data_IF_166290291774
#
_entry.id   IF_166290291774
#
_cell.length_a   1.000
_cell.length_b   1.000
_cell.length_c   1.000
_cell.angle_alpha   90.00
_cell.angle_beta   90.00
_cell.angle_gamma   90.00
#
_symmetry.space_group_name_H-M   'P 1'
#
loop_
_entity.id
_entity.type
_entity.pdbx_description
1 polymer ?
#
# COMPACT_ATOMS: atom_id res chain seq x y z
N UNK A 1 -42.86 -56.24 7.77
CA UNK A 1 -44.30 -56.31 8.17
C UNK A 1 -44.23 -55.36 9.35
N UNK A 2 -44.50 -53.97 9.09
CA UNK A 2 -44.91 -53.28 10.69
C UNK A 2 -44.51 -51.68 10.20
N UNK A 3 -45.62 -51.16 9.84
CA UNK A 3 -45.94 -49.47 9.86
C UNK A 3 -45.63 -48.90 10.70
N UNK A 4 -44.81 -48.03 11.03
CA UNK A 4 -45.28 -46.64 11.80
C UNK A 4 -44.57 -45.53 11.10
N UNK A 5 -45.02 -44.59 10.47
CA UNK A 5 -46.07 -43.79 10.68
C UNK A 5 -45.17 -42.53 11.67
N UNK A 6 -44.91 -41.24 10.34
CA UNK A 6 -43.92 -39.91 10.36
C UNK A 6 -44.18 -39.09 11.91
N UNK A 7 -43.75 -38.82 12.55
CA UNK A 7 -43.85 -37.15 13.18
C UNK A 7 -42.87 -36.10 13.34
N UNK A 8 -43.46 -35.32 12.34
CA UNK A 8 -42.52 -33.92 12.43
C UNK A 8 -42.39 -33.10 13.68
N UNK A 9 -40.81 -32.91 14.04
CA UNK A 9 -40.35 -31.70 15.19
C UNK A 9 -39.96 -30.70 14.96
N UNK A 10 -41.13 -29.64 14.76
CA UNK A 10 -41.22 -28.26 14.50
C UNK A 10 -39.98 -28.01 16.18
N UNK A 11 -39.08 -26.92 15.35
CA UNK A 11 -38.31 -26.72 16.44
C UNK A 11 -38.60 -24.96 16.56
N UNK A 12 -38.79 -24.58 17.99
CA UNK A 12 -39.24 -23.43 17.91
C UNK A 12 -38.21 -22.13 17.64
N UNK A 13 -38.42 -21.21 16.72
CA UNK A 13 -37.78 -19.82 16.99
C UNK A 13 -37.30 -18.93 18.08
N UNK A 14 -35.99 -18.94 18.30
CA UNK A 14 -36.07 -17.95 19.75
C UNK A 14 -35.63 -16.77 19.54
N UNK A 15 -37.39 -15.85 19.71
CA UNK A 15 -37.46 -13.87 19.69
C UNK A 15 -36.57 -13.31 20.56
N UNK A 16 -35.77 -12.60 20.33
CA UNK A 16 -34.98 -11.56 21.45
C UNK A 16 -36.11 -10.79 21.80
N UNK A 17 -35.97 -10.38 22.97
CA UNK A 17 -36.82 -9.45 23.53
C UNK A 17 -36.32 -7.87 23.51
N UNK A 18 -36.92 -7.34 22.97
CA UNK A 18 -36.71 -6.03 23.26
C UNK A 18 -37.28 -4.99 24.12
N UNK A 19 -36.94 -4.76 24.85
CA UNK A 19 -37.71 -3.66 25.52
C UNK A 19 -36.25 -2.76 26.87
N UNK A 20 -35.50 -1.90 26.96
CA UNK A 20 -34.90 -1.09 27.88
C UNK A 20 -36.09 0.18 28.28
N UNK A 21 -36.08 0.54 29.61
CA UNK A 21 -36.88 2.03 29.59
C UNK A 21 -36.02 3.40 29.76
N UNK A 22 -36.94 4.37 29.56
CA UNK A 22 -36.11 5.47 28.97
C UNK A 22 -35.25 6.26 29.96
N UNK A 23 -34.15 6.73 29.80
CA UNK A 23 -33.38 7.62 30.03
C UNK A 23 -34.14 9.22 30.07
N UNK A 24 -34.17 9.88 31.13
CA UNK A 24 -34.55 11.40 31.26
C UNK A 24 -33.05 12.07 30.73
N UNK A 25 -33.58 13.08 29.60
CA UNK A 25 -32.64 14.17 29.44
C UNK A 25 -33.07 15.50 30.35
N UNK A 26 -31.48 16.04 30.87
CA UNK A 26 -31.58 16.97 31.47
C UNK A 26 -31.40 18.37 30.62
N UNK A 27 -32.12 19.42 30.67
CA UNK A 27 -32.85 20.56 29.70
C UNK A 27 -31.50 21.82 29.31
N UNK A 28 -31.01 22.05 28.71
CA UNK A 28 -29.81 22.83 28.45
C UNK A 28 -30.33 24.22 28.88
N UNK A 29 -29.32 24.74 29.93
CA UNK A 29 -29.15 26.33 30.33
C UNK A 29 -28.78 26.98 29.00
N UNK A 30 -29.45 27.94 29.04
CA UNK A 30 -29.20 29.39 28.32
C UNK A 30 -27.72 29.72 28.59
N UNK A 31 -26.66 30.03 27.31
CA UNK A 31 -26.03 31.49 27.66
C UNK A 31 -25.79 31.76 26.35
N UNK A 32 -25.74 33.39 26.31
CA UNK A 32 -25.71 33.91 25.14
C UNK A 32 -24.62 33.65 24.48
N UNK A 33 -24.42 33.12 22.92
CA UNK A 33 -23.54 33.17 22.45
C UNK A 33 -23.55 34.88 21.30
N UNK A 34 -22.38 35.27 21.68
CA UNK A 34 -22.10 36.49 20.63
C UNK A 34 -21.05 36.11 19.44
N UNK A 35 -21.56 36.34 18.34
CA UNK A 35 -20.95 35.43 17.09
C UNK A 35 -19.47 36.48 16.95
N UNK A 36 -18.13 36.30 17.35
CA UNK A 36 -17.35 36.63 16.95
C UNK A 36 -16.60 36.50 15.23
N UNK A 37 -16.24 37.22 14.32
CA UNK A 37 -16.13 36.69 13.18
C UNK A 37 -14.92 35.96 12.84
N UNK A 38 -14.74 35.25 11.92
CA UNK A 38 -13.31 34.07 11.37
C UNK A 38 -13.09 34.86 10.40
N UNK A 39 -11.61 36.18 10.78
CA UNK A 39 -10.68 36.87 10.37
C UNK A 39 -9.79 36.99 11.47
N UNK A 40 -8.77 37.24 11.24
CA UNK A 40 -7.51 37.28 12.39
C UNK A 40 -7.29 36.66 13.64
N UNK A 41 -6.19 35.60 13.48
CA UNK A 41 -5.48 35.05 14.42
C UNK A 41 -4.32 34.39 13.63
N UNK A 42 -3.58 34.25 12.87
CA UNK A 42 -2.21 33.48 12.83
C UNK A 42 -1.63 34.38 13.17
N UNK A 43 -0.53 34.35 14.74
CA UNK A 43 0.71 34.98 14.84
C UNK A 43 1.40 34.03 15.61
N UNK A 44 2.46 33.30 14.92
CA UNK A 44 3.06 31.95 15.26
C UNK A 44 3.31 32.62 16.99
N UNK A 45 3.34 31.73 17.37
CA UNK A 45 4.16 31.77 19.32
C UNK A 45 5.01 30.69 19.46
N UNK A 46 6.23 31.80 18.94
CA UNK A 46 7.75 30.99 19.09
C UNK A 46 8.04 31.26 20.91
N UNK A 47 7.83 29.87 21.25
CA UNK A 47 7.91 29.31 22.54
C UNK A 47 9.54 29.30 22.49
N UNK A 48 10.56 30.73 23.41
CA UNK A 48 11.60 30.73 23.44
C UNK A 48 11.92 30.46 24.78
N UNK A 49 12.10 28.96 24.85
CA UNK A 49 12.53 28.51 26.70
C UNK A 49 14.36 29.41 26.96
N UNK A 50 14.13 30.44 27.97
CA UNK A 50 15.26 30.98 28.15
C UNK A 50 15.43 30.97 29.64
N UNK A 51 16.51 29.68 29.87
CA UNK A 51 16.84 29.66 31.54
C UNK A 51 18.21 30.01 31.65
N UNK A 52 18.11 31.52 32.10
CA UNK A 52 18.81 31.85 32.86
C UNK A 52 19.56 31.69 34.15
N UNK A 53 20.77 31.33 34.23
CA UNK A 53 21.44 30.98 35.77
C UNK A 53 22.92 31.29 35.79
N UNK A 54 23.84 32.66 35.61
CA UNK A 54 24.61 32.57 36.51
C UNK A 54 26.01 32.83 35.90
N UNK A 55 27.08 33.69 36.00
CA UNK A 55 28.01 33.63 35.58
C UNK A 55 29.71 33.84 36.19
N UNK A 56 30.00 33.25 34.94
CA UNK A 56 31.83 33.03 35.67
C UNK A 56 32.87 32.60 34.29
N UNK A 57 33.55 33.62 34.00
CA UNK A 57 34.95 33.27 33.28
C UNK A 57 34.74 33.06 31.43
N UNK A 58 35.83 33.53 30.91
CA UNK A 58 36.17 33.19 29.60
C UNK A 58 37.15 32.47 29.87
N UNK A 59 37.81 31.64 28.52
CA UNK A 59 38.22 32.21 26.89
C UNK A 59 37.92 30.89 25.70
N UNK A 60 38.24 31.29 24.95
CA UNK A 60 38.54 30.75 23.53
C UNK A 60 37.21 30.70 23.07
N UNK A 61 37.56 31.05 20.98
CA UNK A 61 36.39 30.85 20.30
C UNK A 61 36.51 29.67 18.99
N UNK A 62 35.72 28.84 19.33
CA UNK A 62 35.86 28.21 18.56
C UNK A 62 33.95 28.06 17.61
N UNK A 63 34.32 28.30 16.26
CA UNK A 63 33.06 28.77 15.68
C UNK A 63 32.31 27.58 15.83
N UNK A 64 30.86 27.59 16.05
CA UNK A 64 29.91 26.82 16.26
C UNK A 64 29.33 27.06 14.46
N UNK A 65 29.24 27.00 13.86
CA UNK A 65 28.95 26.33 12.27
C UNK A 65 27.15 26.79 12.72
N UNK A 66 26.22 27.05 12.26
CA UNK A 66 24.94 26.10 12.62
C UNK A 66 24.65 25.41 11.54
N UNK A 67 24.61 23.94 12.09
CA UNK A 67 23.98 22.85 11.44
C UNK A 67 22.40 23.10 11.15
N UNK A 68 22.56 23.76 9.79
CA UNK A 68 21.32 23.63 8.93
C UNK A 68 20.78 22.49 9.31
N UNK A 69 19.40 22.13 9.63
CA UNK A 69 19.09 20.73 9.06
C UNK A 69 18.03 21.54 8.26
N UNK A 70 17.71 20.72 7.37
CA UNK A 70 17.13 21.32 5.66
C UNK A 70 15.89 21.12 6.40
N UNK A 71 14.76 22.34 6.65
CA UNK A 71 13.78 22.58 6.95
C UNK A 71 12.80 21.39 5.75
N UNK A 72 12.25 20.57 6.25
CA UNK A 72 11.35 19.53 4.89
C UNK A 72 10.62 21.02 4.06
N UNK A 73 10.77 21.03 3.08
CA UNK A 73 10.12 21.80 1.83
C UNK A 73 9.24 21.13 1.52
N UNK A 74 8.18 21.74 1.46
CA UNK A 74 6.50 21.10 1.58
C UNK A 74 7.12 20.53 -0.09
N UNK A 75 6.69 19.55 -0.19
CA UNK A 75 6.46 18.42 -1.21
C UNK A 75 4.88 18.73 -1.74
N UNK A 76 4.90 19.04 -2.78
CA UNK A 76 3.76 19.27 -3.36
C UNK A 76 2.60 17.94 -3.87
N UNK A 77 1.60 17.29 -4.22
CA UNK A 77 1.26 16.38 -4.45
C UNK A 77 1.79 15.23 -4.92
N UNK A 78 2.28 14.64 -4.92
CA UNK A 78 3.59 13.05 -5.57
C UNK A 78 3.02 13.19 -7.21
N UNK A 79 3.51 13.35 -8.12
CA UNK A 79 3.20 12.92 -9.61
C UNK A 79 3.99 12.75 -10.24
N UNK A 80 3.68 11.82 -11.23
CA UNK A 80 4.06 10.28 -11.94
C UNK A 80 4.24 10.81 -13.28
N UNK A 81 5.44 10.63 -14.37
CA UNK A 81 6.40 10.03 -13.89
C UNK A 81 7.41 11.05 -12.53
N UNK A 82 7.85 11.06 -11.50
CA UNK A 82 8.12 12.08 -10.71
C UNK A 82 9.26 12.51 -11.31
N UNK A 83 10.06 14.02 -10.47
CA UNK A 83 10.88 14.61 -11.11
C UNK A 83 12.42 13.90 -10.69
N UNK A 84 12.09 13.48 -9.24
CA UNK A 84 13.07 12.65 -8.79
C UNK A 84 12.59 11.94 -7.62
N UNK A 85 13.13 10.83 -6.89
CA UNK A 85 12.94 10.00 -5.29
C UNK A 85 13.76 10.75 -4.48
N UNK A 86 13.44 11.07 -3.67
CA UNK A 86 14.08 11.15 -2.38
C UNK A 86 14.55 10.20 -1.26
N UNK A 87 13.89 9.02 -1.54
CA UNK A 87 14.07 8.18 -1.07
C UNK A 87 14.70 6.82 -2.00
N UNK A 88 14.99 5.81 -1.51
CA UNK A 88 15.78 4.86 -2.55
C UNK A 88 15.16 3.21 -1.83
N UNK A 89 14.17 3.05 -3.32
CA UNK A 89 13.24 2.03 -3.35
C UNK A 89 13.20 0.45 -3.85
N UNK A 90 12.91 -0.57 -3.09
CA UNK A 90 13.11 -1.59 -3.11
C UNK A 90 11.52 -2.52 -3.17
N UNK A 91 11.31 -2.87 -4.64
CA UNK A 91 10.05 -3.62 -4.36
C UNK A 91 10.16 -5.03 -4.22
N UNK A 92 9.36 -5.67 -3.62
CA UNK A 92 9.09 -6.94 -3.22
C UNK A 92 7.95 -7.71 -3.52
N UNK A 93 7.65 -8.39 -4.75
CA UNK A 93 6.69 -9.35 -4.64
C UNK A 93 6.89 -10.15 -3.65
N UNK A 94 5.77 -11.08 -2.94
CA UNK A 94 5.52 -11.83 -2.02
C UNK A 94 5.58 -13.14 -2.57
N UNK A 95 6.40 -14.28 -1.95
CA UNK A 95 6.13 -15.74 -2.43
C UNK A 95 4.71 -16.49 -2.82
N UNK A 96 5.18 -17.17 -3.18
CA UNK A 96 3.35 -18.23 -3.73
C UNK A 96 2.87 -18.60 -2.68
N UNK A 97 1.66 -18.30 -2.19
CA UNK A 97 0.61 -18.57 -1.14
C UNK A 97 -0.03 -19.99 -1.02
N UNK A 98 -0.31 -20.57 -0.34
CA UNK A 98 -1.49 -21.70 -0.30
C UNK A 98 -2.48 -21.43 -1.40
N UNK A 99 -3.61 -20.65 -1.48
CA UNK A 99 -3.76 -19.96 -2.49
C UNK A 99 -3.61 -20.14 -3.85
N UNK A 100 -2.55 -20.01 -4.19
CA UNK A 100 -1.82 -19.35 -5.66
C UNK A 100 -1.28 -20.98 -5.90
N UNK A 101 -0.78 -21.53 -4.88
CA UNK A 101 -0.19 -23.02 -4.79
C UNK A 101 -1.29 -23.80 -5.19
N UNK A 102 -2.84 -23.88 -4.81
CA UNK A 102 -3.81 -24.41 -5.18
C UNK A 102 -4.64 -24.46 -6.43
N UNK A 103 -3.50 -23.01 -7.45
CA UNK A 103 -4.47 -22.45 -8.90
C UNK A 103 -5.55 -21.47 -8.72
N UNK A 104 -5.56 -21.05 -7.38
CA UNK A 104 -6.90 -20.13 -7.14
C UNK A 104 -6.52 -19.05 -6.85
N UNK A 105 -7.32 -17.76 -7.27
CA UNK A 105 -7.55 -16.29 -7.21
C UNK A 105 -8.22 -15.98 -5.91
N UNK A 106 -7.07 -15.25 -5.15
CA UNK A 106 -8.08 -14.68 -3.81
C UNK A 106 -7.34 -13.40 -3.62
N UNK A 107 -8.53 -12.56 -3.91
CA UNK A 107 -8.14 -10.77 -3.76
C UNK A 107 -9.27 -10.50 -3.21
N UNK A 108 -10.08 -11.43 -2.58
CA UNK A 108 -11.08 -11.27 -1.18
C UNK A 108 -10.11 -9.95 -0.39
N UNK A 109 -10.71 -8.24 0.23
CA UNK A 109 -10.16 -8.51 1.56
C UNK A 109 -10.54 -9.09 2.83
N UNK A 110 -11.61 -9.70 2.70
CA UNK A 110 -12.07 -10.83 4.22
C UNK A 110 -11.47 -11.79 4.20
N UNK A 111 -11.03 -12.64 3.55
CA UNK A 111 -9.99 -13.47 3.70
C UNK A 111 -8.24 -12.70 3.35
N UNK A 112 -7.85 -11.40 3.52
CA UNK A 112 -6.53 -11.27 3.26
C UNK A 112 -5.61 -11.98 4.69
N UNK A 113 -6.37 -12.05 5.72
CA UNK A 113 -5.52 -11.71 7.06
C UNK A 113 -5.48 -13.81 7.07
N UNK A 114 -6.45 -14.50 6.70
CA UNK A 114 -6.72 -15.58 6.64
C UNK A 114 -5.05 -16.76 6.59
N UNK A 115 -4.94 -17.49 7.31
CA UNK A 115 -3.97 -18.55 7.16
C UNK A 115 -3.86 -19.31 6.20
N UNK A 116 -4.73 -19.48 5.49
CA UNK A 116 -4.49 -20.48 3.92
C UNK A 116 -4.05 -18.66 2.77
N UNK A 117 -4.15 -17.66 3.06
CA UNK A 117 -3.68 -16.08 2.32
C UNK A 117 -2.46 -16.50 2.55
N UNK A 118 -1.75 -16.93 3.57
CA UNK A 118 -0.23 -17.01 4.08
C UNK A 118 0.49 -17.79 3.00
N UNK A 119 2.20 -17.38 3.32
CA UNK A 119 2.81 -18.25 1.98
C UNK A 119 3.02 -19.75 1.90
N UNK A 120 3.25 -20.25 1.28
CA UNK A 120 3.26 -21.86 0.74
C UNK A 120 4.71 -22.15 1.38
N UNK A 121 4.81 -23.56 1.71
CA UNK A 121 6.25 -23.84 1.98
C UNK A 121 7.20 -23.45 0.64
N UNK A 122 6.68 -23.94 -0.31
CA UNK A 122 7.76 -22.86 -1.40
C UNK A 122 7.37 -21.78 -1.37
N UNK A 123 6.45 -21.03 -1.12
CA UNK A 123 6.89 -19.24 -1.27
C UNK A 123 7.53 -18.75 0.06
N UNK A 124 7.95 -19.56 1.34
CA UNK A 124 8.68 -18.85 2.53
C UNK A 124 10.00 -19.59 2.01
N UNK A 125 10.27 -20.74 1.35
CA UNK A 125 11.66 -20.87 0.22
C UNK A 125 12.04 -19.24 -0.67
N UNK A 126 10.88 -18.83 -1.69
CA UNK A 126 11.17 -17.63 -2.64
C UNK A 126 11.52 -16.73 -1.97
N UNK A 127 10.82 -16.16 -0.90
CA UNK A 127 10.76 -15.15 0.24
C UNK A 127 12.71 -15.23 1.38
N UNK A 128 12.83 -16.42 1.41
CA UNK A 128 13.99 -16.59 1.71
C UNK A 128 15.20 -16.36 1.12
N UNK A 129 14.92 -16.40 0.21
CA UNK A 129 15.90 -16.16 -1.32
C UNK A 129 15.92 -14.84 -1.57
N UNK A 130 15.26 -13.97 -1.70
CA UNK A 130 14.14 -12.57 -1.63
C UNK A 130 15.34 -11.70 -0.68
N UNK A 131 15.09 -12.24 0.34
CA UNK A 131 15.76 -11.43 1.85
C UNK A 131 17.32 -11.84 1.54
N UNK A 132 17.89 -12.67 1.11
CA UNK A 132 19.53 -12.81 0.96
C UNK A 132 19.95 -11.82 -0.47
N UNK A 133 19.04 -11.72 -1.42
CA UNK A 133 19.36 -10.78 -2.20
C UNK A 133 19.05 -9.41 -2.16
N UNK A 134 18.24 -8.52 -1.28
CA UNK A 134 18.03 -7.77 -0.74
C UNK A 134 19.44 -7.18 0.10
N UNK A 135 20.05 -8.12 1.06
CA UNK A 135 21.04 -8.52 1.95
C UNK A 135 22.54 -8.17 0.55
N UNK A 136 22.54 -8.97 -0.55
CA UNK A 136 23.32 -8.65 -1.14
C UNK A 136 23.38 -7.65 -1.94
N UNK A 137 22.10 -6.78 -2.17
CA UNK A 137 21.90 -5.62 -2.93
C UNK A 137 22.66 -4.44 -1.59
N UNK A 138 22.85 -4.62 -0.28
CA UNK A 138 23.02 -3.53 0.27
C UNK A 138 21.74 -2.54 0.75
N UNK A 139 20.17 -3.42 0.49
CA UNK A 139 19.22 -2.42 0.97
C UNK A 139 19.13 -1.98 2.46
N UNK A 140 19.58 -2.56 3.49
CA UNK A 140 19.09 -2.24 4.57
C UNK A 140 20.43 -1.98 5.39
N UNK A 141 21.78 -2.02 4.73
CA UNK A 141 23.10 -1.40 5.47
C UNK A 141 23.13 -0.28 6.42
N UNK A 142 22.20 0.47 6.11
CA UNK A 142 22.24 1.60 6.64
C UNK A 142 20.71 1.72 7.09
N UNK A 143 20.03 0.94 7.89
CA UNK A 143 18.42 0.37 8.37
C UNK A 143 17.63 0.53 6.88
N UNK A 144 16.73 0.20 6.95
CA UNK A 144 15.86 0.28 6.54
C UNK A 144 14.04 0.18 6.58
N UNK A 145 13.18 0.74 6.17
CA UNK A 145 11.96 0.37 6.49
C UNK A 145 10.87 -0.74 5.47
N UNK A 146 10.66 -1.39 6.25
CA UNK A 146 9.36 -2.27 5.38
C UNK A 146 8.11 -2.09 5.37
N UNK A 147 7.92 -1.81 4.18
CA UNK A 147 6.19 -1.60 4.06
C UNK A 147 5.20 -2.70 3.74
N UNK A 148 4.83 -3.41 4.26
CA UNK A 148 4.28 -4.72 3.52
C UNK A 148 2.74 -4.30 3.39
N UNK A 149 2.48 -5.17 2.59
CA UNK A 149 0.64 -5.03 2.80
C UNK A 149 0.50 -5.96 3.87
N UNK A 150 -0.79 -5.92 4.59
CA UNK A 150 -1.60 -6.57 5.51
C UNK A 150 -2.07 -7.84 5.24
N UNK A 151 -1.82 -8.53 3.96
CA UNK A 151 -1.95 -9.75 3.27
C UNK A 151 -0.70 -10.20 4.27
N UNK A 152 -1.15 -11.38 4.31
CA UNK A 152 -1.21 -12.72 5.31
C UNK A 152 0.41 -13.01 4.48
N UNK A 153 0.35 -13.21 3.54
CA UNK A 153 1.41 -13.77 2.54
C UNK A 153 2.66 -12.69 2.71
N UNK A 154 2.39 -11.24 2.62
CA UNK A 154 3.36 -10.11 2.34
C UNK A 154 3.92 -10.03 3.56
N UNK A 155 2.69 -9.86 4.65
CA UNK A 155 3.54 -9.47 5.84
C UNK A 155 4.40 -10.88 6.43
N UNK A 156 3.98 -11.96 6.52
CA UNK A 156 5.32 -13.16 6.86
C UNK A 156 6.41 -12.92 6.06
N UNK A 157 6.12 -12.19 4.35
CA UNK A 157 7.48 -12.38 3.65
C UNK A 157 8.36 -10.65 4.50
N UNK A 158 7.54 -10.06 5.08
CA UNK A 158 8.09 -8.64 5.56
C UNK A 158 8.99 -9.30 6.98
N UNK A 159 8.35 -10.39 7.34
CA UNK A 159 9.22 -10.93 8.99
C UNK A 159 10.32 -11.45 8.19
N UNK A 160 10.14 -12.37 7.49
CA UNK A 160 11.29 -13.19 7.06
C UNK A 160 12.72 -12.08 6.69
N UNK A 161 12.21 -11.07 5.61
CA UNK A 161 13.16 -10.18 4.99
C UNK A 161 13.76 -9.53 6.51
N UNK A 162 13.14 -9.01 6.81
CA UNK A 162 13.75 -8.52 8.49
C UNK A 162 14.36 -9.38 9.66
N UNK A 163 14.02 -10.36 9.66
CA UNK A 163 14.92 -11.33 10.07
C UNK A 163 16.42 -11.66 9.25
N UNK A 164 16.68 -11.51 8.29
CA UNK A 164 17.50 -11.90 7.31
C UNK A 164 18.66 -10.55 7.61
N UNK A 165 18.05 -9.85 7.18
CA UNK A 165 18.39 -8.41 7.32
C UNK A 165 18.46 -7.98 8.36
N UNK A 166 18.62 -8.72 9.72
CA UNK A 166 18.47 -7.93 11.22
C UNK A 166 17.87 -6.46 11.13
N UNK A 167 16.70 -6.75 10.82
CA UNK A 167 15.91 -5.17 10.80
C UNK A 167 15.40 -5.67 11.87
N UNK A 168 14.62 -4.59 13.11
CA UNK A 168 13.54 -4.46 14.39
C UNK A 168 11.91 -4.59 13.63
N UNK A 169 11.62 -5.57 13.97
CA UNK A 169 9.99 -5.80 14.13
C UNK A 169 9.49 -3.99 14.30
N UNK A 170 9.90 -2.90 14.83
CA UNK A 170 9.60 -1.92 14.87
C UNK A 170 9.76 -0.89 13.32
N UNK A 171 10.07 -1.77 12.60
CA UNK A 171 10.78 -0.58 11.42
C UNK A 171 9.62 -1.38 10.29
N UNK A 172 8.82 -2.30 10.83
CA UNK A 172 8.39 -3.29 9.45
C UNK A 172 6.37 -2.26 9.79
N UNK A 173 6.62 -1.87 8.50
CA UNK A 173 5.22 -0.88 8.55
C UNK A 173 3.88 -1.35 8.00
N UNK A 174 3.19 -2.11 8.58
CA UNK A 174 2.11 -2.58 7.77
C UNK A 174 1.09 -1.68 6.85
N UNK A 175 0.98 -1.60 6.03
CA UNK A 175 0.10 -0.79 5.13
C UNK A 175 -1.33 -1.53 4.80
N UNK A 176 -2.25 -0.87 5.46
CA UNK A 176 -3.58 -1.61 5.13
C UNK A 176 -4.66 -1.95 3.96
N UNK A 177 -4.15 -0.89 2.63
CA UNK A 177 -5.33 -0.25 1.59
C UNK A 177 -4.44 -0.50 0.42
N UNK A 178 -3.29 0.42 0.31
CA UNK A 178 -2.55 0.89 -0.86
C UNK A 178 -2.10 -0.43 -1.64
N UNK A 179 -1.49 -1.23 -0.69
CA UNK A 179 -0.82 -2.47 -1.25
C UNK A 179 -2.09 -4.00 -1.44
N UNK A 180 -3.39 -3.54 -0.67
CA UNK A 180 -3.77 -4.49 -0.86
C UNK A 180 -3.88 -5.15 -2.26
N UNK A 181 -3.75 -6.61 -2.60
CA UNK A 181 -3.61 -7.81 -3.86
C UNK A 181 -5.03 -6.66 -4.70
N UNK A 182 -5.00 -6.35 -5.99
CA UNK A 182 -5.71 -5.72 -7.24
C UNK A 182 -7.47 -6.69 -6.44
N UNK A 183 -8.18 -6.27 -6.80
CA UNK A 183 -9.75 -6.89 -6.68
C UNK A 183 -10.03 -7.16 -8.20
N UNK A 184 -10.29 -8.66 -8.01
CA UNK A 184 -10.48 -9.53 -9.62
C UNK A 184 -11.68 -9.58 -9.80
N UNK A 185 -13.26 -9.43 -8.74
CA UNK A 185 -14.37 -9.48 -8.82
C UNK A 185 -14.93 -10.69 -8.78
N UNK A 186 -15.63 -10.98 -10.38
CA UNK A 186 -15.84 -11.83 -10.28
C UNK A 186 -14.90 -13.03 -10.80
N UNK A 187 -13.89 -12.87 -10.60
CA UNK A 187 -12.90 -13.99 -11.45
C UNK A 187 -12.40 -14.78 -9.91
N UNK A 188 -13.15 -13.69 -8.86
CA UNK A 188 -12.83 -14.57 -6.96
C UNK A 188 -12.76 -15.91 -6.86
N UNK A 189 -11.92 -16.85 -6.73
CA UNK A 189 -12.39 -18.08 -6.03
C UNK A 189 -12.11 -18.88 -7.39
N UNK A 190 -11.58 -18.18 -9.13
CA UNK A 190 -11.46 -18.92 -9.88
C UNK A 190 -10.17 -19.50 -10.38
N UNK A 191 -9.67 -20.24 -11.17
CA UNK A 191 -8.35 -20.95 -11.60
C UNK A 191 -7.45 -19.60 -12.18
N UNK A 192 -6.09 -19.64 -11.23
CA UNK A 192 -5.66 -18.25 -11.19
C UNK A 192 -4.44 -17.79 -12.65
N UNK A 193 -5.14 -19.46 -14.23
CA UNK A 193 -5.19 -19.03 -15.25
C UNK A 193 -5.82 -17.70 -16.01
N UNK A 194 -6.56 -17.73 -15.79
CA UNK A 194 -7.70 -16.91 -15.77
C UNK A 194 -7.54 -15.75 -15.47
N UNK A 195 -6.48 -14.85 -15.04
CA UNK A 195 -5.97 -13.62 -14.73
C UNK A 195 -5.42 -13.46 -16.02
N UNK A 196 -5.05 -14.32 -17.10
CA UNK A 196 -4.59 -13.98 -18.49
C UNK A 196 -5.91 -13.18 -18.87
N UNK A 197 -6.86 -13.13 -18.94
CA UNK A 197 -8.08 -12.70 -19.64
C UNK A 197 -8.45 -10.62 -18.74
N UNK A 198 -7.70 -10.69 -17.79
CA UNK A 198 -7.68 -10.06 -16.79
C UNK A 198 -6.71 -8.47 -17.86
N UNK A 199 -5.49 -9.56 -17.81
CA UNK A 199 -4.40 -8.76 -18.07
C UNK A 199 -4.64 -8.49 -20.15
N UNK A 200 -5.17 -9.51 -20.70
CA UNK A 200 -5.80 -9.56 -22.10
C UNK A 200 -6.88 -7.94 -22.10
N UNK A 201 -7.56 -7.86 -21.27
CA UNK A 201 -8.90 -6.55 -20.78
C UNK A 201 -7.51 -5.62 -20.34
N UNK A 202 -6.92 -5.42 -19.88
CA UNK A 202 -5.87 -4.37 -19.53
C UNK A 202 -5.07 -3.59 -20.71
N UNK A 203 -4.49 -4.43 -21.67
CA UNK A 203 -4.01 -4.41 -23.02
C UNK A 203 -4.44 -3.20 -23.59
N UNK A 204 -5.48 -3.46 -23.45
CA UNK A 204 -6.53 -2.56 -24.61
C UNK A 204 -7.06 -1.16 -23.40
N UNK A 205 -7.52 -0.98 -22.09
CA UNK A 205 -7.45 -0.26 -21.52
C UNK A 205 -7.40 -0.07 -19.92
N UNK A 206 -6.78 0.72 -19.74
CA UNK A 206 -6.33 0.98 -18.38
C UNK A 206 -7.77 1.27 -17.62
N UNK A 207 -8.73 1.58 -17.76
CA UNK A 207 -10.15 1.94 -17.20
C UNK A 207 -11.04 0.75 -16.83
N UNK A 208 -10.44 -0.63 -17.98
CA UNK A 208 -11.30 -1.97 -17.79
C UNK A 208 -11.73 -2.36 -16.40
N UNK A 209 -12.18 -2.95 -15.69
CA UNK A 209 -12.53 -3.27 -14.27
C UNK A 209 -12.80 -4.61 -15.05
N UNK A 210 -12.49 -5.53 -14.06
CA UNK A 210 -13.18 -6.62 -13.88
C UNK A 210 -14.84 -6.82 -13.85
N UNK A 211 -15.62 -7.61 -14.26
CA UNK A 211 -16.61 -8.07 -13.53
C UNK A 211 -16.94 -8.29 -12.26
N UNK A 212 -18.00 -7.57 -11.83
CA UNK A 212 -18.13 -7.13 -9.85
C UNK A 212 -19.25 -8.63 -9.23
N UNK A 213 -18.49 -8.86 -8.25
CA UNK A 213 -19.41 -9.87 -7.55
C UNK A 213 -20.38 -9.69 -6.40
N UNK A 214 -21.00 -10.08 -6.03
CA UNK A 214 -21.92 -9.86 -4.65
C UNK A 214 -21.02 -10.57 -3.48
N UNK A 215 -20.20 -11.17 -3.22
CA UNK A 215 -19.15 -11.07 -2.01
C UNK A 215 -18.50 -10.58 -1.31
N UNK A 216 -18.03 -9.17 -1.47
CA UNK A 216 -17.72 -8.26 -1.24
C UNK A 216 -16.34 -7.73 -2.05
N UNK A 217 -16.02 -8.95 -2.79
CA UNK A 217 -14.73 -8.07 -3.43
C UNK A 217 -14.24 -7.41 -4.53
N UNK A 218 -13.56 -6.17 -4.16
CA UNK A 218 -13.09 -5.30 -5.19
C UNK A 218 -13.53 -5.68 -6.62
N UNK A 219 -13.56 -4.88 -7.57
CA UNK A 219 -13.20 -4.90 -8.80
C UNK A 219 -12.22 -3.61 -9.25
N UNK A 220 -11.47 -3.67 -9.13
CA UNK A 220 -10.35 -2.54 -9.41
C UNK A 220 -9.86 -2.55 -10.77
N UNK A 221 -10.06 -1.71 -11.74
CA UNK A 221 -9.02 -1.25 -12.94
C UNK A 221 -7.00 -1.33 -13.30
N UNK A 222 -6.94 -1.14 -13.67
CA UNK A 222 -5.38 -0.48 -13.66
C UNK A 222 -5.43 1.16 -13.16
N UNK A 223 -6.37 1.78 -13.51
CA UNK A 223 -6.26 3.51 -13.09
C UNK A 223 -6.77 3.19 -11.63
N UNK A 224 -7.13 2.03 -11.29
CA UNK A 224 -7.81 2.26 -9.92
C UNK A 224 -6.47 2.06 -8.92
N UNK A 225 -5.72 0.75 -9.33
CA UNK A 225 -4.90 0.92 -8.22
C UNK A 225 -3.41 1.53 -8.82
N UNK A 226 -3.44 2.23 -9.92
CA UNK A 226 -2.34 3.65 -10.09
C UNK A 226 -2.90 4.45 -9.16
N UNK A 227 -4.02 4.87 -8.81
CA UNK A 227 -4.12 5.98 -8.19
C UNK A 227 -3.76 5.70 -6.14
N UNK A 228 -4.10 4.59 -5.96
CA UNK A 228 -3.68 3.80 -4.93
C UNK A 228 -2.59 3.95 -4.58
N UNK A 229 -1.37 3.56 -5.62
CA UNK A 229 0.01 3.15 -5.36
C UNK A 229 0.60 4.65 -5.60
N UNK A 230 0.38 5.83 -6.30
CA UNK A 230 0.63 6.60 -6.29
C UNK A 230 0.50 7.53 -5.32
N UNK A 231 -0.79 7.74 -4.03
CA UNK A 231 -0.51 8.37 -3.13
C UNK A 231 0.37 7.69 -2.11
N UNK A 232 0.36 6.13 -2.06
CA UNK A 232 1.48 5.40 -1.45
C UNK A 232 2.79 6.17 -1.51
N UNK A 233 3.02 6.06 -2.57
CA UNK A 233 4.42 7.04 -3.02
C UNK A 233 4.68 8.73 -2.21
N UNK A 234 3.32 9.08 -2.40
CA UNK A 234 2.74 10.63 -1.87
C UNK A 234 3.35 9.92 -0.13
N UNK A 235 3.14 9.68 0.19
CA UNK A 235 3.20 9.11 1.98
C UNK A 235 4.40 8.81 1.66
N UNK A 236 5.18 7.74 1.03
CA UNK A 236 6.58 7.47 1.28
C UNK A 236 7.44 8.49 1.29
N UNK A 237 7.59 9.63 0.30
CA UNK A 237 8.07 10.49 -0.52
C UNK A 237 7.61 11.76 0.55
N UNK A 238 6.76 11.96 1.63
CA UNK A 238 6.68 12.68 3.02
C UNK A 238 7.21 12.59 3.68
N UNK A 239 6.88 11.73 4.24
CA UNK A 239 7.51 10.77 5.91
C UNK A 239 8.80 10.30 5.80
N UNK A 240 9.70 9.50 4.74
CA UNK A 240 10.80 9.59 5.03
C UNK A 240 11.95 10.65 3.67
N UNK A 241 13.08 11.11 4.24
CA UNK A 241 14.19 11.75 3.37
C UNK A 241 15.55 10.85 3.17
N UNK A 242 16.12 10.76 2.18
CA UNK A 242 17.37 9.69 2.14
C UNK A 242 17.00 8.28 2.84
N UNK A 243 16.30 7.66 3.27
CA UNK A 243 15.77 6.31 3.64
C UNK A 243 16.05 5.38 2.71
N UNK A 244 15.61 4.15 2.88
CA UNK A 244 15.80 2.96 2.13
C UNK A 244 14.40 2.24 2.53
N UNK A 245 13.31 2.11 1.62
CA UNK A 245 12.19 1.82 1.91
C UNK A 245 11.84 0.45 0.78
N UNK A 246 11.85 -0.89 1.66
CA UNK A 246 11.18 -2.02 0.90
C UNK A 246 9.71 -1.84 0.76
N UNK A 247 9.17 -2.18 -0.39
CA UNK A 247 7.51 -2.30 -0.63
C UNK A 247 7.48 -3.85 -0.93
N UNK A 248 6.65 -4.26 0.30
CA UNK A 248 6.29 -5.42 -0.26
C UNK A 248 4.75 -5.77 -0.54
N UNK A 249 4.50 -6.35 -1.67
CA UNK A 249 3.18 -6.65 -2.27
C UNK A 249 2.54 -7.92 -2.32
N UNK A 250 1.97 -8.74 -1.92
CA UNK A 250 1.27 -9.57 -1.64
C UNK A 250 0.99 -10.36 -3.48
N UNK A 251 0.60 -9.20 -4.34
CA UNK A 251 0.69 -10.11 -5.80
C UNK A 251 1.56 -9.03 -6.98
N UNK A 252 1.88 -9.25 -7.52
CA UNK A 252 2.56 -8.39 -9.28
C UNK A 252 1.70 -6.67 -9.21
N UNK A 253 0.64 -6.81 -9.13
CA UNK A 253 -0.27 -6.00 -9.95
C UNK A 253 -0.02 -4.20 -9.36
N UNK A 254 0.59 -4.61 -8.23
CA UNK A 254 1.17 -3.15 -7.24
C UNK A 254 2.03 -2.50 -7.80
N UNK A 255 3.18 -3.64 -7.95
CA UNK A 255 4.41 -3.35 -8.34
C UNK A 255 5.08 -2.92 -10.04
N UNK A 256 4.10 -3.74 -10.61
CA UNK A 256 4.44 -3.54 -12.34
C UNK A 256 3.74 -1.89 -12.59
N UNK A 257 2.31 -1.79 -11.93
CA UNK A 257 1.23 -0.58 -12.42
C UNK A 257 2.40 0.82 -11.89
N UNK A 258 2.48 0.85 -10.47
CA UNK A 258 3.79 1.67 -9.49
C UNK A 258 5.43 1.59 -10.32
N UNK A 259 5.60 0.68 -10.87
CA UNK A 259 7.10 0.94 -11.54
C UNK A 259 6.72 1.19 -13.16
N UNK A 260 5.45 0.96 -13.92
CA UNK A 260 5.29 1.85 -14.91
C UNK A 260 5.20 3.11 -14.88
N UNK A 261 4.25 2.90 -13.58
CA UNK A 261 4.04 4.51 -13.14
C UNK A 261 5.37 5.04 -12.79
N UNK A 262 6.42 4.72 -12.52
CA UNK A 262 7.85 5.62 -11.97
C UNK A 262 8.39 6.14 -13.23
N UNK A 263 8.49 5.20 -14.18
CA UNK A 263 9.14 4.84 -15.10
C UNK A 263 8.31 5.79 -16.58
N UNK A 264 6.98 5.76 -16.78
CA UNK A 264 6.55 6.73 -17.37
C UNK A 264 6.18 5.96 -18.41
N UNK A 265 6.03 4.19 -18.39
CA UNK A 265 5.46 3.71 -19.14
C UNK A 265 3.54 3.49 -19.45
N UNK A 266 3.35 2.92 -21.11
CA UNK A 266 1.80 3.10 -20.64
C UNK A 266 1.80 2.23 -19.77
N UNK A 267 0.71 2.52 -19.22
CA UNK A 267 0.12 1.50 -17.37
C UNK A 267 -0.70 0.23 -18.71
N UNK A 268 -0.88 0.46 -19.67
CA UNK A 268 -1.98 -0.77 -20.39
C UNK A 268 -0.64 -2.09 -20.42
N UNK A 269 0.83 -1.49 -20.75
CA UNK A 269 1.64 -2.72 -20.74
C UNK A 269 2.91 -2.65 -19.00
N UNK A 270 2.18 -2.70 -18.39
CA UNK A 270 2.53 -2.87 -16.99
C UNK A 270 2.82 -4.56 -16.57
N UNK A 271 1.95 -5.35 -17.45
CA UNK A 271 2.39 -6.71 -17.34
C UNK A 271 3.76 -7.02 -18.03
N UNK A 272 4.37 -6.30 -18.80
CA UNK A 272 5.36 -6.11 -19.33
C UNK A 272 6.77 -5.93 -17.99
N UNK A 273 5.94 -5.40 -17.09
CA UNK A 273 7.27 -5.58 -15.38
C UNK A 273 6.54 -6.46 -14.71
N UNK A 274 5.96 -7.50 -15.61
CA UNK A 274 5.05 -8.77 -13.79
C UNK A 274 6.96 -9.14 -13.41
N UNK A 275 6.29 -9.51 -11.95
CA UNK A 275 6.96 -9.91 -10.94
C UNK A 275 6.76 -11.70 -10.32
N UNK A 276 7.67 -12.64 -10.72
CA UNK A 276 7.66 -13.80 -10.31
C UNK A 276 7.42 -13.71 -8.84
N UNK A 277 7.18 -14.63 -8.13
CA UNK A 277 6.69 -14.44 -6.45
C UNK A 277 8.44 -14.76 -6.02
N UNK A 278 8.23 -14.00 -4.67
CA UNK A 278 9.80 -13.39 -3.96
C UNK A 278 10.72 -12.99 -5.21
N UNK A 279 10.53 -12.69 -5.91
CA UNK A 279 11.57 -11.59 -7.25
C UNK A 279 11.31 -10.06 -6.38
N UNK A 280 12.53 -9.55 -6.32
CA UNK A 280 13.43 -8.44 -6.18
C UNK A 280 13.60 -7.34 -6.96
N UNK A 281 13.22 -6.12 -6.78
CA UNK A 281 13.72 -5.16 -8.07
C UNK A 281 14.24 -3.93 -7.06
N UNK A 282 15.06 -3.64 -7.43
CA UNK A 282 15.57 -2.14 -6.94
C UNK A 282 15.20 -1.03 -8.12
N UNK A 283 14.11 -0.08 -7.53
CA UNK A 283 13.98 1.02 -8.16
C UNK A 283 15.48 1.99 -8.69
N UNK A 284 15.93 1.95 -10.14
CA UNK A 284 16.82 3.09 -10.58
C UNK A 284 16.78 4.33 -10.37
N UNK A 285 16.72 5.26 -9.97
CA UNK A 285 15.82 6.44 -10.16
C UNK A 285 17.08 7.01 -11.85
N UNK A 286 17.55 6.51 -12.17
CA UNK A 286 18.06 7.23 -13.04
C UNK A 286 17.31 6.46 -14.84
N UNK A 287 16.55 5.66 -14.34
CA UNK A 287 15.26 5.41 -15.54
C UNK A 287 14.01 5.90 -15.69
N UNK A 288 13.99 6.82 -14.51
CA UNK A 288 13.15 7.85 -14.63
C UNK A 288 13.01 8.74 -15.60
N UNK A 289 12.32 9.16 -16.42
CA UNK A 289 12.60 9.77 -17.63
C UNK A 289 12.53 11.59 -17.18
N UNK A 290 13.52 12.18 -17.32
CA UNK A 290 13.70 14.00 -17.26
C UNK A 290 12.42 14.42 -17.80
N UNK A 291 11.86 14.81 -17.06
CA UNK A 291 10.31 15.91 -17.17
C UNK A 291 10.72 16.46 -18.58
N UNK A 292 10.27 15.99 -19.62
CA UNK A 292 9.53 17.11 -20.53
C UNK A 292 8.82 15.95 -21.90
N UNK A 293 8.65 14.85 -21.69
CA UNK A 293 8.08 14.03 -23.05
C UNK A 293 7.69 12.78 -22.09
N UNK A 294 6.53 12.37 -22.59
CA UNK A 294 5.94 10.80 -22.02
C UNK A 294 6.88 10.20 -23.10
N UNK A 295 7.29 8.92 -21.95
CA UNK A 295 7.46 7.85 -23.12
C UNK A 295 6.67 7.42 -24.01
N UNK A 296 5.87 7.47 -24.01
CA UNK A 296 4.76 6.92 -25.31
C UNK A 296 4.82 7.78 -26.58
N UNK A 297 5.81 7.74 -27.16
CA UNK A 297 6.01 7.46 -28.55
C UNK A 297 5.17 6.56 -29.70
N UNK A 298 4.44 5.97 -29.03
CA UNK A 298 3.94 4.40 -30.19
C UNK A 298 2.31 4.72 -30.02
N UNK A 299 1.40 5.55 -29.29
CA UNK A 299 -0.05 4.98 -29.75
C UNK A 299 -0.38 6.37 -29.99
N UNK A 300 -0.77 6.90 -31.63
CA UNK A 300 -1.01 7.44 -32.41
C UNK A 300 -2.51 7.22 -32.32
N UNK A 301 -3.60 6.98 -31.29
CA UNK A 301 -4.89 6.55 -31.45
C UNK A 301 -5.41 8.16 -31.66
N UNK A 302 -5.40 8.80 -32.23
CA UNK A 302 -6.23 10.30 -32.90
C UNK A 302 -7.38 10.19 -32.28
N UNK A 303 -8.68 9.22 -32.49
CA UNK A 303 -10.21 8.81 -32.67
C UNK A 303 -10.46 7.47 -32.14
N UNK A 304 -10.47 7.59 -30.43
CA UNK A 304 -11.33 6.34 -30.04
C UNK A 304 -12.75 6.42 -30.03
N UNK A 305 -13.61 5.38 -30.27
CA UNK A 305 -13.01 4.42 -29.96
C UNK A 305 -12.47 3.15 -31.15
N UNK A 306 -12.57 4.10 -32.24
CA UNK A 306 -11.96 2.84 -33.24
C UNK A 306 -10.43 3.60 -33.76
N UNK A 307 -9.73 2.64 -32.88
CA UNK A 307 -7.91 2.46 -33.27
C UNK A 307 -7.32 1.63 -33.94
N UNK A 308 -8.02 1.54 -35.48
CA UNK A 308 -7.27 0.59 -36.54
C UNK A 308 -6.05 1.06 -36.85
#
# INVERSE_FOLDING_TARGET
MRIISSSSITTPLLSLPSSLPPSSIPKPHNIPYVPIGRRHLLTAVTISISISVTPFTPPQLNSLLPVFVPVADARGLFQMPPFRLSNRYFLVRAGESEYESLGIINTNPVAKTSVDSGLSEKGKKQTLRAAFELKAMGACENGCWIWPSITQRAYQAAEIIASVNRVSRSYIVPEYSFLDARGLGAYEGKNLDSVSEVYASDSISTRIKPPPIDDGTPNESVADVFVRVTQLMSILETQYSGDTVIIVSPDSDNLTILQAGLVGLDLRRHRDLSFAPGEVRFVDASSIPTYKQPASALYKCLNPPNCN
#
